data_IF_912628135706
#
_entry.id   IF_912628135706
#
_cell.length_a   1.000
_cell.length_b   1.000
_cell.length_c   1.000
_cell.angle_alpha   90.00
_cell.angle_beta   90.00
_cell.angle_gamma   90.00
#
_symmetry.space_group_name_H-M   'P 1'
#
loop_
_entity.id
_entity.type
_entity.pdbx_description
1 polymer ?
#
# COMPACT_ATOMS: atom_id res chain seq x y z
N UNK A 1 -1.86 6.83 -39.81
CA UNK A 1 -0.33 5.43 -39.44
C UNK A 1 0.90 6.44 -39.64
N UNK A 2 1.46 6.34 -38.66
CA UNK A 2 2.82 7.18 -38.61
C UNK A 2 3.80 6.24 -37.79
N UNK A 3 3.98 5.39 -37.34
CA UNK A 3 5.16 4.50 -36.12
C UNK A 3 6.52 5.45 -36.26
N UNK A 4 7.09 5.89 -35.24
CA UNK A 4 8.55 6.25 -35.23
C UNK A 4 8.34 5.61 -33.84
N UNK A 5 8.84 4.13 -33.95
CA UNK A 5 10.47 3.34 -33.43
C UNK A 5 10.80 4.26 -32.44
N UNK A 6 10.61 3.82 -31.32
CA UNK A 6 12.26 3.35 -30.41
C UNK A 6 13.26 3.92 -30.55
N UNK A 7 13.95 4.63 -29.65
CA UNK A 7 15.03 5.03 -29.46
C UNK A 7 15.41 4.41 -27.84
N UNK A 8 15.68 3.84 -27.27
CA UNK A 8 15.98 3.53 -25.95
C UNK A 8 17.23 4.48 -25.19
N UNK A 9 16.45 4.79 -23.88
CA UNK A 9 17.00 5.74 -23.01
C UNK A 9 17.60 5.00 -21.98
N UNK A 10 19.08 5.34 -22.28
CA UNK A 10 19.82 5.42 -21.10
C UNK A 10 18.96 5.22 -19.25
N UNK A 11 19.22 4.47 -18.89
CA UNK A 11 18.47 4.50 -17.78
C UNK A 11 17.81 5.22 -16.92
N UNK A 12 18.91 6.51 -16.70
CA UNK A 12 18.36 8.14 -16.16
C UNK A 12 17.63 8.84 -16.75
N UNK A 13 17.60 8.55 -18.17
CA UNK A 13 16.99 10.07 -18.97
C UNK A 13 15.27 9.29 -19.49
N UNK A 14 14.78 8.11 -19.33
CA UNK A 14 13.41 7.31 -19.39
C UNK A 14 12.74 8.06 -18.32
N UNK A 15 13.18 7.68 -16.90
CA UNK A 15 12.74 8.24 -15.82
C UNK A 15 12.24 9.65 -15.70
N UNK A 16 13.51 10.55 -15.65
CA UNK A 16 13.00 11.78 -15.82
C UNK A 16 12.18 12.23 -17.28
N UNK A 17 12.06 11.65 -17.89
CA UNK A 17 11.09 11.73 -18.87
C UNK A 17 9.72 11.51 -18.80
N UNK A 18 9.37 10.01 -18.08
CA UNK A 18 8.09 9.82 -17.30
C UNK A 18 7.65 11.03 -16.07
N UNK A 19 8.93 11.34 -15.37
CA UNK A 19 8.51 12.22 -14.63
C UNK A 19 7.77 13.60 -15.22
N UNK A 20 8.35 13.79 -16.23
CA UNK A 20 7.94 15.28 -16.68
C UNK A 20 6.87 14.76 -17.87
N UNK A 21 6.45 13.83 -17.76
CA UNK A 21 4.65 13.44 -18.22
C UNK A 21 4.29 13.49 -17.65
N UNK A 22 4.32 12.85 -16.31
CA UNK A 22 3.64 12.60 -15.31
C UNK A 22 3.15 14.37 -14.59
N UNK A 23 4.47 14.99 -14.08
CA UNK A 23 3.66 16.45 -13.98
C UNK A 23 2.62 16.93 -14.82
N UNK A 24 2.78 17.22 -16.18
CA UNK A 24 2.07 17.40 -17.30
C UNK A 24 0.24 17.25 -17.10
N UNK A 25 0.17 16.21 -16.62
CA UNK A 25 -0.79 15.44 -16.21
C UNK A 25 -1.45 16.14 -14.87
N UNK A 26 -0.65 16.67 -14.17
CA UNK A 26 -1.13 17.32 -12.68
C UNK A 26 -1.19 18.86 -13.09
N UNK A 27 -1.16 19.55 -13.92
CA UNK A 27 -1.96 20.66 -14.78
C UNK A 27 -3.13 20.29 -15.34
N UNK A 28 -4.34 21.61 -14.79
CA UNK A 28 -5.62 21.56 -15.74
C UNK A 28 -5.49 21.71 -16.92
N UNK A 29 -5.99 20.25 -17.23
CA UNK A 29 -5.86 20.61 -18.81
C UNK A 29 -7.74 21.28 -18.80
N UNK A 30 -7.72 22.52 -19.00
CA UNK A 30 -9.30 23.26 -19.90
C UNK A 30 -9.05 24.40 -20.69
N UNK A 31 -9.60 24.33 -21.45
CA UNK A 31 -9.74 26.03 -22.67
C UNK A 31 -9.30 26.62 -22.72
N UNK A 32 -9.83 27.05 -21.12
CA UNK A 32 -10.25 28.12 -20.54
C UNK A 32 -9.38 28.89 -19.37
N UNK A 33 -8.45 27.35 -19.03
CA UNK A 33 -7.38 28.52 -18.05
C UNK A 33 -6.16 29.15 -18.61
N UNK A 34 -6.29 30.62 -17.99
CA UNK A 34 -4.99 31.41 -18.69
C UNK A 34 -3.32 30.50 -17.85
N UNK A 35 -2.52 31.11 -19.00
CA UNK A 35 -1.18 30.36 -18.45
C UNK A 35 -1.10 31.16 -16.37
N UNK A 36 -1.61 31.74 -16.91
CA UNK A 36 -1.26 32.40 -15.31
C UNK A 36 -2.17 31.66 -14.45
N UNK A 37 -2.84 31.09 -14.60
CA UNK A 37 -3.74 30.32 -13.46
C UNK A 37 -3.09 28.85 -13.36
N UNK A 38 -2.71 28.41 -14.28
CA UNK A 38 -1.96 27.55 -14.80
C UNK A 38 -0.61 27.13 -13.98
N UNK A 39 -0.04 28.81 -14.23
CA UNK A 39 1.52 28.42 -12.85
C UNK A 39 1.04 28.79 -11.63
N UNK A 40 -0.06 29.41 -10.89
CA UNK A 40 -0.31 29.38 -9.65
C UNK A 40 -0.84 28.43 -8.80
N UNK A 41 -1.38 27.32 -10.05
CA UNK A 41 -1.56 26.05 -9.53
C UNK A 41 -0.71 25.07 -9.27
N UNK A 42 0.08 25.18 -10.46
CA UNK A 42 1.31 24.69 -10.35
C UNK A 42 1.91 24.80 -9.38
N UNK A 43 2.56 25.82 -8.84
CA UNK A 43 2.94 26.56 -7.70
C UNK A 43 2.29 25.74 -6.40
N UNK A 44 0.89 26.11 -6.01
CA UNK A 44 0.04 25.57 -5.21
C UNK A 44 0.79 23.78 -5.17
N UNK A 45 0.40 23.37 -5.72
CA UNK A 45 0.65 21.72 -5.79
C UNK A 45 2.75 21.45 -5.56
N UNK A 46 2.83 22.42 -6.02
CA UNK A 46 4.37 22.37 -5.62
C UNK A 46 4.55 22.63 -4.23
N UNK A 47 4.32 23.58 -3.36
CA UNK A 47 4.38 23.58 -2.37
C UNK A 47 3.41 22.54 -1.42
N UNK A 48 2.46 22.29 -1.60
CA UNK A 48 2.01 20.74 -1.80
C UNK A 48 2.82 20.24 -1.29
N UNK A 49 3.53 19.84 -2.07
CA UNK A 49 4.09 18.35 -2.26
C UNK A 49 5.54 18.15 -1.46
N UNK A 50 6.36 19.81 -1.33
CA UNK A 50 7.25 20.05 -0.48
C UNK A 50 6.45 19.85 1.09
N UNK A 51 5.70 20.46 1.05
CA UNK A 51 5.35 20.14 2.67
C UNK A 51 4.85 18.84 3.24
N UNK A 52 4.56 17.83 2.03
CA UNK A 52 4.68 16.09 2.58
C UNK A 52 5.82 15.91 2.32
N UNK A 53 6.76 16.01 1.56
CA UNK A 53 8.03 15.31 1.40
C UNK A 53 8.97 15.84 2.34
N UNK A 54 8.39 16.99 3.13
CA UNK A 54 9.85 17.53 3.62
C UNK A 54 10.28 16.68 5.07
N UNK A 55 9.47 15.62 5.34
CA UNK A 55 9.97 14.50 6.37
C UNK A 55 9.98 13.17 5.88
N UNK A 56 10.69 12.54 5.69
CA UNK A 56 10.23 11.08 5.00
C UNK A 56 9.62 10.40 5.34
N UNK A 57 9.10 10.49 6.38
CA UNK A 57 7.86 9.38 7.12
C UNK A 57 6.36 9.87 6.64
N UNK A 58 6.43 11.13 6.93
CA UNK A 58 5.40 11.83 6.08
C UNK A 58 5.29 11.71 4.67
N UNK A 59 5.86 11.53 4.04
CA UNK A 59 6.20 10.86 2.40
C UNK A 59 5.65 9.40 1.66
N UNK A 60 6.61 8.99 2.72
CA UNK A 60 6.09 7.26 3.15
C UNK A 60 4.63 6.95 2.98
N UNK A 61 4.24 7.18 4.14
CA UNK A 61 2.82 7.49 4.51
C UNK A 61 2.03 7.76 3.35
N UNK A 62 2.34 9.26 2.76
CA UNK A 62 1.59 9.95 1.98
C UNK A 62 1.64 8.91 0.29
N UNK A 63 2.76 8.10 0.15
CA UNK A 63 2.56 7.17 -0.85
C UNK A 63 2.33 5.90 -1.21
N UNK A 64 2.40 5.69 0.55
CA UNK A 64 1.38 4.21 0.83
C UNK A 64 -0.30 4.46 0.64
N UNK A 65 -0.74 5.41 1.32
CA UNK A 65 -2.20 6.06 1.06
C UNK A 65 -2.36 6.13 -0.62
N UNK A 66 -1.81 6.71 -1.33
CA UNK A 66 -1.91 7.11 -2.79
C UNK A 66 -2.30 5.70 -3.41
N UNK A 67 -1.54 4.44 -3.14
CA UNK A 67 -1.89 3.15 -3.56
C UNK A 67 -2.96 2.21 -2.65
N UNK A 68 -3.12 2.60 -1.75
CA UNK A 68 -4.69 1.62 -0.30
C UNK A 68 -5.82 2.50 -0.31
N UNK A 69 -5.35 4.07 -0.74
CA UNK A 69 -6.44 4.92 -0.28
C UNK A 69 -7.19 4.93 1.39
N UNK A 70 -6.59 4.00 2.29
CA UNK A 70 -7.05 3.77 3.43
C UNK A 70 -6.03 3.01 4.54
N UNK A 71 -5.89 3.54 5.73
CA UNK A 71 -5.27 2.41 6.38
C UNK A 71 -5.75 3.00 7.75
N UNK A 72 -4.93 1.74 8.36
CA UNK A 72 -4.48 2.11 10.29
C UNK A 72 -3.54 2.44 10.52
N UNK A 73 -2.93 2.83 11.84
CA UNK A 73 -1.90 3.17 12.35
C UNK A 73 -0.79 2.08 12.41
N UNK A 74 -1.88 0.88 12.80
CA UNK A 74 -1.33 -0.70 12.97
C UNK A 74 -0.52 -0.79 11.64
N UNK A 75 -1.34 -1.29 10.78
CA UNK A 75 -0.66 -1.44 8.88
C UNK A 75 0.04 -0.44 9.00
N UNK A 76 0.45 0.81 9.17
CA UNK A 76 1.39 1.54 8.76
C UNK A 76 2.59 0.98 9.59
N UNK A 77 2.28 0.44 10.54
CA UNK A 77 3.81 0.42 11.62
C UNK A 77 4.28 -0.96 11.15
N UNK A 78 3.15 -2.06 10.13
CA UNK A 78 3.64 -3.41 9.69
C UNK A 78 4.34 -2.92 8.33
N UNK A 79 3.77 -2.46 7.91
CA UNK A 79 4.07 -2.42 6.35
C UNK A 79 5.23 -1.16 5.67
N UNK A 80 5.25 -0.39 6.72
CA UNK A 80 6.75 0.82 6.71
C UNK A 80 7.51 0.43 7.86
N UNK A 81 7.18 -0.60 8.39
CA UNK A 81 8.34 -0.76 9.63
C UNK A 81 8.65 0.77 10.57
N UNK A 82 7.50 1.24 10.75
CA UNK A 82 7.47 2.73 11.12
C UNK A 82 6.89 2.40 12.60
N UNK A 83 7.73 3.32 13.61
CA UNK A 83 7.70 3.48 15.19
C UNK A 83 6.42 3.99 15.47
N UNK A 84 5.45 3.36 16.38
CA UNK A 84 4.26 3.87 16.31
C UNK A 84 3.81 5.27 16.61
N UNK A 85 5.14 5.86 17.59
CA UNK A 85 5.11 7.87 17.97
C UNK A 85 5.09 8.43 16.56
N UNK A 86 6.08 7.74 15.36
CA UNK A 86 6.22 8.12 14.10
C UNK A 86 4.94 7.75 13.39
N UNK A 87 4.69 6.75 13.52
CA UNK A 87 3.35 6.77 12.74
C UNK A 87 2.15 7.94 12.95
N UNK A 88 1.48 8.11 14.34
CA UNK A 88 1.13 9.18 14.21
C UNK A 88 1.64 10.66 14.33
N UNK A 89 2.89 10.68 14.65
CA UNK A 89 2.79 12.19 14.07
C UNK A 89 3.13 12.64 12.39
N UNK A 90 3.06 11.28 11.49
CA UNK A 90 2.70 11.25 9.90
C UNK A 90 1.53 11.53 9.75
N UNK A 91 0.92 10.70 10.52
CA UNK A 91 -1.01 10.86 10.47
C UNK A 91 -1.54 12.18 10.43
N UNK A 92 -1.29 13.16 11.93
CA UNK A 92 -1.59 14.24 12.22
C UNK A 92 -0.70 14.94 11.48
N UNK A 93 0.38 14.78 10.71
CA UNK A 93 0.77 16.02 9.66
C UNK A 93 -0.36 15.83 8.73
N UNK A 94 -0.28 14.87 7.81
CA UNK A 94 -1.13 14.57 6.72
C UNK A 94 -2.68 15.13 7.12
N UNK A 95 -3.32 14.53 7.98
CA UNK A 95 -4.57 15.33 8.22
C UNK A 95 -4.50 16.78 8.91
N UNK A 96 -3.38 17.65 9.01
CA UNK A 96 -3.18 18.91 9.07
C UNK A 96 -3.36 19.64 7.56
N UNK A 97 -2.48 18.75 6.90
CA UNK A 97 -2.63 19.00 5.14
C UNK A 97 -3.68 18.97 4.76
N UNK A 98 -5.06 18.48 5.27
CA UNK A 98 -5.86 18.37 4.67
C UNK A 98 -6.07 17.00 3.53
N UNK A 99 -4.97 16.29 3.76
CA UNK A 99 -4.98 15.08 3.20
C UNK A 99 -5.94 13.89 3.58
N UNK A 100 -5.69 13.76 4.55
CA UNK A 100 -6.82 12.50 5.28
C UNK A 100 -7.81 13.08 6.53
N UNK A 101 -9.26 12.04 6.18
CA UNK A 101 -9.63 12.31 6.82
C UNK A 101 -10.11 10.89 8.06
N UNK A 102 -10.66 11.44 9.07
CA UNK A 102 -10.68 10.13 10.11
C UNK A 102 -12.79 9.47 9.66
N UNK A 103 -12.32 8.31 9.32
CA UNK A 103 -13.50 7.61 8.87
C UNK A 103 -14.27 7.20 10.36
N UNK A 104 -14.14 6.12 10.66
CA UNK A 104 -13.84 5.53 11.52
C UNK A 104 -13.65 5.07 12.76
N UNK A 105 -14.10 4.13 13.74
CA UNK A 105 -13.12 3.54 14.33
C UNK A 105 -13.28 1.75 14.42
N UNK A 106 -12.78 1.26 14.42
CA UNK A 106 -12.64 -0.57 14.13
C UNK A 106 -13.80 -0.93 15.47
N UNK A 107 -14.69 -1.62 15.06
CA UNK A 107 -15.90 -2.34 16.39
C UNK A 107 -14.62 -3.40 17.29
N UNK A 108 -14.78 -3.59 18.41
CA UNK A 108 -13.99 -4.42 19.05
C UNK A 108 -14.73 -5.76 18.97
N UNK A 109 -13.60 -7.11 19.08
CA UNK A 109 -14.82 -8.28 19.45
C UNK A 109 -15.55 -7.89 20.75
N UNK A 110 -16.39 -8.86 20.87
CA UNK A 110 -17.38 -8.43 22.01
C UNK A 110 -16.35 -9.40 23.16
N UNK A 111 -15.57 -10.11 23.12
CA UNK A 111 -14.54 -10.57 24.11
C UNK A 111 -13.26 -10.37 24.49
N UNK A 112 -12.89 -8.58 23.83
CA UNK A 112 -11.72 -7.86 23.72
C UNK A 112 -11.19 -7.28 25.77
N UNK A 113 -10.26 -7.90 26.25
CA UNK A 113 -10.55 -6.77 27.59
C UNK A 113 -9.50 -5.71 27.29
N UNK A 114 -10.11 -5.01 26.90
CA UNK A 114 -9.44 -3.45 27.41
C UNK A 114 -8.28 -3.36 25.56
N UNK A 115 -7.88 -1.69 25.89
CA UNK A 115 -7.03 -1.11 24.34
C UNK A 115 -7.87 -0.11 23.55
N UNK A 116 -7.32 0.45 23.36
CA UNK A 116 -7.52 1.55 22.27
C UNK A 116 -8.26 1.18 21.17
N UNK A 117 -9.74 1.95 20.97
CA UNK A 117 -9.96 1.27 19.48
C UNK A 117 -9.19 1.87 18.10
N UNK A 118 -8.95 1.14 16.87
CA UNK A 118 -8.21 1.33 16.45
C UNK A 118 -9.19 2.49 15.16
N UNK A 119 -8.32 3.09 14.65
CA UNK A 119 -8.54 3.76 14.11
C UNK A 119 -8.66 4.06 12.82
N UNK A 120 -9.66 3.97 11.72
CA UNK A 120 -9.56 4.12 10.28
C UNK A 120 -9.34 5.51 9.61
N UNK A 121 -8.08 5.83 9.11
CA UNK A 121 -7.84 7.06 8.32
C UNK A 121 -8.05 6.25 6.47
N UNK A 122 -8.45 7.80 6.06
CA UNK A 122 -8.75 7.72 4.91
C UNK A 122 -7.99 9.03 3.89
N UNK A 123 -7.75 8.59 2.44
CA UNK A 123 -7.35 10.10 2.17
C UNK A 123 -8.76 10.12 1.21
N UNK A 124 -9.00 11.61 0.92
CA UNK A 124 -10.26 11.96 0.53
C UNK A 124 -10.57 11.56 -0.82
N UNK A 125 -11.58 11.46 -0.94
CA UNK A 125 -12.31 10.39 -2.22
C UNK A 125 -12.02 9.05 -2.08
N UNK A 126 -11.79 8.36 -0.90
CA UNK A 126 -11.89 6.93 -0.70
C UNK A 126 -12.88 6.05 -0.62
N UNK A 127 -13.33 5.12 -1.40
CA UNK A 127 -14.67 4.77 -1.63
C UNK A 127 -14.80 3.52 -0.02
N UNK A 128 -16.40 2.96 0.15
CA UNK A 128 -16.37 1.93 1.08
C UNK A 128 -15.86 0.72 0.78
N UNK A 129 -15.38 0.55 -0.19
CA UNK A 129 -14.78 -0.56 -0.83
C UNK A 129 -13.10 -0.97 -0.01
N UNK A 130 -12.34 0.54 -0.39
CA UNK A 130 -10.99 0.49 0.23
C UNK A 130 -11.27 0.66 1.52
N UNK A 131 -12.42 1.40 2.45
CA UNK A 131 -12.58 1.09 3.94
C UNK A 131 -12.68 0.13 4.03
N UNK A 132 -13.49 -1.01 3.84
CA UNK A 132 -13.58 -2.21 3.84
C UNK A 132 -12.86 -3.20 4.04
N UNK A 133 -11.96 -2.83 2.90
CA UNK A 133 -10.40 -3.92 2.61
C UNK A 133 -9.96 -3.94 3.85
N UNK A 134 -9.39 -2.59 3.82
CA UNK A 134 -8.38 -2.05 5.20
C UNK A 134 -8.91 -2.66 6.66
N UNK A 135 -10.29 -2.73 6.99
CA UNK A 135 -10.56 -3.29 7.81
C UNK A 135 -10.29 -4.68 8.23
N UNK A 136 -10.63 -5.52 6.97
CA UNK A 136 -10.22 -6.83 7.04
C UNK A 136 -8.94 -7.25 6.70
N UNK A 137 -7.86 -6.28 6.03
CA UNK A 137 -6.64 -6.57 6.54
C UNK A 137 -6.07 -6.03 7.72
N UNK A 138 -6.51 -5.28 8.74
CA UNK A 138 -6.24 -4.76 10.03
C UNK A 138 -6.41 -5.87 10.75
N UNK A 139 -8.04 -6.43 10.69
CA UNK A 139 -8.14 -8.03 11.09
C UNK A 139 -7.67 -9.39 11.37
N UNK A 140 -6.90 -9.24 9.77
CA UNK A 140 -6.49 -10.33 9.36
C UNK A 140 -4.97 -10.20 10.17
N UNK A 141 -4.58 -8.88 9.84
CA UNK A 141 -2.90 -8.98 10.68
C UNK A 141 -2.83 -8.89 12.19
N UNK A 142 -3.93 -8.64 12.80
CA UNK A 142 -3.97 -9.35 14.27
C UNK A 142 -3.95 -10.70 14.80
N UNK A 143 -3.95 -11.76 13.55
CA UNK A 143 -3.94 -12.78 13.82
C UNK A 143 -2.87 -13.84 13.71
N UNK A 144 -2.01 -14.04 14.63
CA UNK A 144 -0.51 -14.83 14.69
C UNK A 144 -0.27 -15.73 13.33
N UNK A 145 -1.19 -16.30 13.05
CA UNK A 145 -1.75 -17.59 12.01
C UNK A 145 -0.75 -16.60 10.64
N UNK A 146 -1.65 -15.64 10.30
CA UNK A 146 -2.23 -14.59 9.22
C UNK A 146 -0.59 -13.99 9.09
N UNK A 147 0.00 -13.46 10.36
CA UNK A 147 1.68 -13.17 10.25
C UNK A 147 2.60 -14.28 9.96
N UNK A 148 2.50 -15.16 10.20
CA UNK A 148 3.12 -16.09 10.13
C UNK A 148 3.37 -16.67 8.60
N UNK A 149 1.68 -16.56 7.84
CA UNK A 149 1.31 -17.36 6.43
C UNK A 149 2.10 -15.97 5.85
N UNK A 150 2.07 -14.75 6.07
CA UNK A 150 2.50 -13.89 5.58
C UNK A 150 3.88 -13.51 5.05
N UNK A 151 4.71 -13.91 5.84
CA UNK A 151 6.41 -14.11 5.94
C UNK A 151 6.68 -15.61 5.47
N UNK A 152 5.81 -16.50 5.10
CA UNK A 152 6.10 -18.03 4.54
C UNK A 152 6.06 -17.23 3.08
N UNK A 153 4.24 -16.52 2.47
CA UNK A 153 4.45 -16.11 0.71
C UNK A 153 5.19 -15.19 0.73
N UNK A 154 6.00 -14.31 1.40
CA UNK A 154 7.11 -13.12 0.88
C UNK A 154 8.41 -13.60 0.66
N UNK A 155 8.72 -15.30 1.73
CA UNK A 155 10.03 -15.94 1.37
C UNK A 155 9.54 -16.66 -0.20
N UNK A 156 8.01 -17.39 -0.21
CA UNK A 156 7.80 -18.02 -1.16
C UNK A 156 7.84 -16.96 -2.93
N UNK A 157 7.65 -15.79 -2.45
CA UNK A 157 7.77 -14.90 -3.86
C UNK A 157 9.14 -14.73 -4.19
N UNK A 158 9.79 -14.12 -3.11
CA UNK A 158 11.26 -14.20 -3.24
C UNK A 158 11.96 -15.51 -3.78
N UNK A 159 11.76 -16.38 -3.64
CA UNK A 159 12.15 -17.22 -3.98
C UNK A 159 11.76 -18.48 -4.86
N UNK A 160 10.87 -18.41 -5.25
CA UNK A 160 10.36 -19.04 -6.39
C UNK A 160 9.48 -18.25 -7.73
N UNK A 161 8.51 -16.94 -7.63
CA UNK A 161 7.97 -16.16 -8.01
C UNK A 161 9.00 -14.92 -8.88
N UNK A 162 10.12 -14.55 -8.52
CA UNK A 162 11.58 -13.91 -9.40
C UNK A 162 11.39 -15.02 -10.40
N UNK A 163 11.83 -15.94 -10.54
CA UNK A 163 12.43 -16.74 -11.51
C UNK A 163 11.31 -17.24 -12.52
N UNK A 164 9.99 -17.44 -12.15
CA UNK A 164 8.64 -17.93 -13.20
C UNK A 164 8.41 -17.28 -14.08
N UNK A 165 8.62 -17.40 -14.75
CA UNK A 165 7.31 -16.85 -16.02
C UNK A 165 6.01 -17.09 -15.91
N UNK A 166 5.56 -18.06 -15.52
CA UNK A 166 3.57 -17.81 -14.51
C UNK A 166 3.61 -17.95 -13.56
N UNK A 167 2.63 -16.81 -13.07
CA UNK A 167 2.55 -16.45 -11.62
C UNK A 167 1.10 -17.57 -11.22
N UNK A 168 1.96 -19.07 -10.95
CA UNK A 168 1.23 -20.28 -10.09
C UNK A 168 1.39 -21.02 -9.47
N UNK A 169 1.43 -21.36 -8.54
CA UNK A 169 1.80 -22.33 -7.58
C UNK A 169 0.90 -23.61 -6.89
N UNK A 170 1.16 -24.49 -7.15
CA UNK A 170 0.54 -25.65 -6.40
C UNK A 170 0.38 -25.90 -4.55
N UNK A 171 -0.46 -26.78 -4.55
CA UNK A 171 -0.99 -26.74 -3.22
C UNK A 171 0.78 -27.81 -2.36
N UNK A 172 1.22 -28.33 -3.50
CA UNK A 172 1.69 -29.02 -2.85
C UNK A 172 3.16 -28.30 -2.60
N UNK A 173 3.65 -27.45 -3.69
CA UNK A 173 4.91 -26.42 -2.97
C UNK A 173 4.50 -25.74 -1.97
N UNK A 174 3.56 -24.90 -1.74
CA UNK A 174 3.17 -23.88 -0.48
C UNK A 174 3.06 -25.13 0.73
N UNK A 175 2.75 -26.94 0.82
CA UNK A 175 3.09 -27.75 1.58
C UNK A 175 4.47 -28.02 1.87
N UNK A 176 5.33 -28.30 1.25
CA UNK A 176 6.74 -28.32 1.24
C UNK A 176 7.61 -27.14 1.77
N UNK A 177 6.94 -26.25 1.61
CA UNK A 177 7.94 -25.05 2.30
C UNK A 177 7.38 -25.13 3.72
N UNK A 178 5.81 -25.38 3.84
CA UNK A 178 5.46 -25.34 5.20
C UNK A 178 5.95 -25.96 6.04
N UNK A 179 6.43 -27.39 5.46
CA UNK A 179 7.21 -28.41 6.51
C UNK A 179 8.67 -27.95 6.63
N UNK A 180 9.27 -26.98 5.92
CA UNK A 180 10.60 -26.76 6.35
C UNK A 180 10.40 -25.18 7.65
N UNK A 181 9.44 -24.82 7.24
CA UNK A 181 8.83 -23.71 8.49
C UNK A 181 8.99 -24.12 9.74
N UNK A 182 9.73 -23.89 10.78
CA UNK A 182 8.85 -24.28 12.16
C UNK A 182 8.09 -23.41 12.93
N UNK A 183 6.87 -23.76 13.46
CA UNK A 183 5.88 -23.00 13.58
C UNK A 183 5.05 -23.79 14.80
N UNK A 184 4.83 -22.89 15.66
CA UNK A 184 3.91 -23.34 16.89
C UNK A 184 2.51 -23.34 16.62
N UNK A 185 1.94 -23.80 15.49
CA UNK A 185 0.22 -23.53 14.82
C UNK A 185 0.51 -24.15 14.01
N UNK A 186 -1.08 -25.35 13.60
CA UNK A 186 -1.56 -26.70 12.55
C UNK A 186 -1.29 -26.06 11.36
N UNK A 187 -0.23 -26.81 10.45
CA UNK A 187 0.39 -26.43 9.33
C UNK A 187 -1.18 -25.91 7.99
N UNK A 188 -2.22 -26.64 8.37
CA UNK A 188 -3.38 -26.78 7.81
C UNK A 188 -3.83 -24.92 7.58
N UNK A 189 -4.05 -24.46 8.60
CA UNK A 189 -4.78 -23.22 9.34
C UNK A 189 -3.53 -22.56 8.62
N UNK A 190 -2.39 -22.44 9.00
CA UNK A 190 -1.65 -21.26 8.02
C UNK A 190 -1.55 -21.48 6.18
N UNK A 191 -1.58 -22.81 5.77
CA UNK A 191 -1.78 -23.22 4.81
C UNK A 191 -3.19 -22.74 4.24
N UNK A 192 -4.65 -22.63 4.46
CA UNK A 192 -5.39 -21.65 4.15
C UNK A 192 -5.32 -19.96 3.89
N UNK A 193 -4.30 -19.52 5.06
CA UNK A 193 -3.57 -18.40 4.97
C UNK A 193 -3.32 -17.50 4.00
N UNK A 194 -2.04 -18.64 3.49
CA UNK A 194 -1.33 -18.52 2.18
C UNK A 194 -1.79 -18.74 1.10
N UNK A 195 -2.69 -19.63 1.09
CA UNK A 195 -3.81 -19.58 -0.19
C UNK A 195 -4.15 -18.48 -0.30
N UNK A 196 -5.19 -18.00 0.45
CA UNK A 196 -6.10 -16.99 0.49
C UNK A 196 -5.20 -15.47 -0.02
N UNK A 197 -3.87 -15.25 0.55
CA UNK A 197 -3.14 -14.37 0.26
C UNK A 197 -2.37 -14.32 -0.80
N UNK A 198 -2.23 -15.55 -1.42
CA UNK A 198 -1.93 -15.96 -2.74
C UNK A 198 -2.53 -15.12 -3.88
N UNK A 199 -4.12 -15.44 -3.61
CA UNK A 199 -5.02 -15.04 -4.39
C UNK A 199 -5.62 -13.75 -4.34
N UNK A 200 -5.48 -13.26 -3.04
CA UNK A 200 -5.15 -11.03 -3.28
C UNK A 200 -4.41 -10.96 -3.89
N UNK A 201 -3.39 -11.61 -3.70
CA UNK A 201 -1.96 -10.93 -4.89
C UNK A 201 -1.94 -11.54 -6.36
N UNK A 202 -3.27 -12.02 -6.71
CA UNK A 202 -3.19 -12.68 -7.96
C UNK A 202 -2.71 -13.68 -8.60
N UNK A 203 -2.28 -14.68 -8.27
CA UNK A 203 -1.41 -15.84 -7.71
C UNK A 203 -2.03 -16.80 -8.07
N UNK A 204 -1.99 -17.71 -8.62
CA UNK A 204 -3.58 -18.80 -8.95
C UNK A 204 -2.78 -19.69 -8.05
N UNK A 205 -3.35 -20.37 -7.25
CA UNK A 205 -3.15 -21.48 -6.31
C UNK A 205 -3.82 -22.55 -7.10
N UNK A 206 -2.97 -23.88 -7.44
CA UNK A 206 -3.61 -25.11 -8.10
C UNK A 206 -3.83 -26.20 -6.62
#
# INVERSE_FOLDING_TARGET
>A
MAKDRLLSPNGGNSEIYIIIQKMKLLLPNGSDNSPFQRALSAEKLLSFLDRVFSSKAVGEVFVYLLDRKACTAWLLQIHLNMPEVTTYRALKRLRSLGVLEKVMRIKKPVKSAGGPRPTVWAILGASREDIASVIGEHNRSLSPKYRVAEEIVQAMMKDFLSIRVKQEITRKEIHFVLNEFKMPYRKYDVQLFVEQIFKAKGIKVW
#
